data_IF_773717071752
#
_entry.id   IF_773717071752
#
_cell.length_a   1.000
_cell.length_b   1.000
_cell.length_c   1.000
_cell.angle_alpha   90.00
_cell.angle_beta   90.00
_cell.angle_gamma   90.00
#
_symmetry.space_group_name_H-M   'P 1'
#
loop_
_entity.id
_entity.type
_entity.pdbx_description
1 polymer ?
#
# COMPACT_ATOMS: atom_id res chain seq x y z
N UNK A 1 -12.06 -46.83 -21.72
CA UNK A 1 -11.13 -47.36 -21.39
C UNK A 1 -10.45 -45.83 -21.07
N UNK A 2 -10.54 -45.88 -19.76
CA UNK A 2 -10.07 -45.35 -18.87
C UNK A 2 -8.62 -45.50 -18.08
N UNK A 3 -7.64 -44.57 -18.98
CA UNK A 3 -6.13 -44.64 -18.45
C UNK A 3 -5.57 -44.07 -17.27
N UNK A 4 -4.96 -44.64 -16.64
CA UNK A 4 -4.92 -44.50 -14.86
C UNK A 4 -3.48 -43.73 -15.34
N UNK A 5 -3.14 -42.74 -15.06
CA UNK A 5 -1.86 -42.28 -14.95
C UNK A 5 -1.33 -41.84 -13.47
N UNK A 6 -0.47 -42.72 -12.72
CA UNK A 6 0.00 -42.25 -11.46
C UNK A 6 1.53 -41.74 -11.53
N UNK A 7 1.47 -40.48 -10.96
CA UNK A 7 2.45 -39.47 -11.05
C UNK A 7 3.16 -39.98 -9.54
N UNK A 8 4.60 -40.35 -9.67
CA UNK A 8 5.23 -40.21 -8.32
C UNK A 8 5.93 -39.34 -7.80
N UNK A 9 5.48 -38.91 -6.61
CA UNK A 9 6.00 -38.43 -5.68
C UNK A 9 7.40 -37.95 -5.61
N UNK A 10 7.99 -36.81 -6.11
CA UNK A 10 9.48 -36.92 -5.93
C UNK A 10 9.80 -35.62 -4.26
N UNK A 11 9.49 -35.96 -3.02
CA UNK A 11 10.32 -35.46 -1.92
C UNK A 11 11.35 -35.25 -2.23
N UNK A 12 11.66 -33.90 -2.53
CA UNK A 12 13.38 -32.83 -2.51
C UNK A 12 12.93 -32.39 -1.18
N UNK A 13 13.63 -32.93 -0.14
CA UNK A 13 14.13 -32.66 1.10
C UNK A 13 15.44 -31.71 0.38
N UNK A 14 15.44 -30.03 0.52
CA UNK A 14 16.06 -29.33 0.48
C UNK A 14 16.69 -28.95 2.14
N UNK A 15 17.65 -29.19 2.14
CA UNK A 15 17.92 -28.56 3.50
C UNK A 15 18.77 -27.52 3.88
N UNK A 16 18.18 -26.31 3.94
CA UNK A 16 19.10 -25.39 3.95
C UNK A 16 19.11 -24.62 5.38
N UNK A 17 20.61 -24.86 5.39
CA UNK A 17 21.29 -24.32 6.91
C UNK A 17 20.83 -22.61 7.62
N UNK A 18 20.38 -22.57 8.70
CA UNK A 18 20.08 -21.37 8.90
C UNK A 18 21.31 -21.02 9.38
N UNK A 19 22.03 -19.84 8.46
CA UNK A 19 23.06 -19.01 9.53
C UNK A 19 22.72 -17.94 10.18
N UNK A 20 22.37 -17.77 11.60
CA UNK A 20 22.00 -16.29 12.54
C UNK A 20 23.12 -15.69 12.55
N UNK A 21 23.23 -14.69 11.60
CA UNK A 21 24.23 -13.56 12.20
C UNK A 21 23.57 -12.57 13.33
N UNK A 22 23.70 -12.59 14.59
CA UNK A 22 23.72 -11.66 15.10
C UNK A 22 24.30 -10.07 15.29
N UNK A 23 23.62 -9.68 14.33
CA UNK A 23 24.16 -7.94 14.10
C UNK A 23 23.64 -7.30 15.48
N UNK A 24 24.73 -6.73 16.37
CA UNK A 24 24.15 -6.40 17.62
C UNK A 24 24.09 -4.37 17.27
N UNK A 25 22.80 -4.44 17.09
CA UNK A 25 22.39 -3.05 16.78
C UNK A 25 22.36 -1.51 17.50
N UNK A 26 23.76 -1.23 17.25
CA UNK A 26 24.13 0.36 18.07
C UNK A 26 22.72 0.77 18.09
N UNK A 27 22.26 1.89 18.89
CA UNK A 27 21.03 2.64 19.20
C UNK A 27 21.76 3.63 19.29
N UNK A 28 22.21 4.66 18.55
CA UNK A 28 22.27 6.06 18.93
C UNK A 28 20.92 6.72 19.38
N UNK A 29 20.57 6.90 21.02
CA UNK A 29 20.15 7.88 21.49
C UNK A 29 20.01 9.22 21.04
N UNK A 30 19.09 9.47 20.12
CA UNK A 30 18.89 10.88 19.54
C UNK A 30 17.19 11.36 20.32
N UNK A 31 17.90 12.09 21.41
CA UNK A 31 16.02 12.74 22.01
C UNK A 31 16.81 13.79 21.68
N UNK A 32 15.75 14.34 20.44
CA UNK A 32 15.98 15.92 20.30
C UNK A 32 13.68 15.82 20.38
N UNK A 33 13.78 17.09 21.22
CA UNK A 33 12.62 17.16 21.78
C UNK A 33 12.87 18.70 20.95
N UNK A 34 11.46 18.95 19.53
CA UNK A 34 11.08 19.93 19.06
C UNK A 34 9.72 19.99 19.21
N UNK A 35 9.12 20.44 20.12
CA UNK A 35 7.44 20.85 19.92
C UNK A 35 7.67 21.77 18.48
N UNK A 36 7.18 21.48 18.04
CA UNK A 36 6.59 22.07 16.62
C UNK A 36 5.35 21.93 16.09
N UNK A 37 4.47 22.57 15.96
CA UNK A 37 2.69 22.14 15.61
C UNK A 37 2.49 21.46 14.67
N UNK A 38 3.31 21.42 13.39
CA UNK A 38 3.51 21.01 12.04
C UNK A 38 3.70 19.61 11.57
N UNK A 39 3.64 18.85 12.50
CA UNK A 39 3.54 16.75 12.44
C UNK A 39 3.11 16.54 11.81
N UNK A 40 1.63 16.68 11.91
CA UNK A 40 0.65 15.71 11.35
C UNK A 40 0.65 16.24 10.16
N UNK A 41 0.44 16.85 8.99
CA UNK A 41 0.69 17.18 7.94
C UNK A 41 1.70 16.60 6.96
N UNK A 42 2.90 16.82 7.89
CA UNK A 42 4.55 16.00 7.47
C UNK A 42 4.22 14.79 7.98
N UNK A 43 3.25 14.06 8.61
CA UNK A 43 2.88 12.51 8.47
C UNK A 43 2.30 11.94 7.29
N UNK A 44 1.10 13.20 7.02
CA UNK A 44 0.42 12.99 5.76
C UNK A 44 1.77 13.17 4.32
N UNK A 45 1.96 14.03 4.35
CA UNK A 45 3.50 13.91 3.24
C UNK A 45 4.60 12.43 3.47
N UNK A 46 4.95 12.44 4.65
CA UNK A 46 5.82 10.94 4.70
C UNK A 46 5.14 9.93 4.37
N UNK A 47 3.97 9.16 5.05
CA UNK A 47 3.03 8.57 4.89
C UNK A 47 3.11 8.37 3.04
N UNK A 48 2.77 9.60 2.81
CA UNK A 48 2.17 9.47 0.67
C UNK A 48 3.34 8.97 0.20
N UNK A 49 4.68 9.70 0.10
CA UNK A 49 5.75 9.35 -0.31
C UNK A 49 6.16 7.87 -0.12
N UNK A 50 6.06 7.23 1.18
CA UNK A 50 6.38 6.22 0.81
C UNK A 50 5.34 5.46 0.70
N UNK A 51 4.05 5.34 0.56
CA UNK A 51 3.03 4.64 -0.46
C UNK A 51 3.29 4.39 -1.93
N UNK A 52 3.47 5.66 -2.44
CA UNK A 52 3.50 6.04 -3.63
C UNK A 52 4.78 6.14 -4.61
N UNK A 53 6.11 6.19 -3.54
CA UNK A 53 7.36 6.10 -4.47
C UNK A 53 7.71 4.94 -4.47
N UNK A 54 8.92 4.84 -5.82
CA UNK A 54 9.53 3.84 -5.84
C UNK A 54 9.48 2.31 -6.66
N UNK A 55 10.10 1.95 -6.93
CA UNK A 55 9.97 0.38 -7.65
C UNK A 55 9.21 -0.49 -6.71
N UNK A 56 9.26 -0.70 -5.57
CA UNK A 56 8.92 -1.45 -4.49
C UNK A 56 7.83 -0.71 -3.58
N UNK A 57 7.53 0.57 -3.96
CA UNK A 57 6.08 0.95 -2.78
C UNK A 57 4.71 0.25 -3.28
N UNK A 58 3.95 0.24 -1.85
CA UNK A 58 2.73 -0.27 -1.73
C UNK A 58 1.65 0.03 -3.53
N UNK A 59 1.83 1.11 -3.70
CA UNK A 59 1.12 1.45 -4.55
C UNK A 59 1.48 0.33 -6.13
N UNK A 60 2.92 0.47 -6.41
CA UNK A 60 2.90 -0.30 -7.24
C UNK A 60 2.84 -1.83 -6.77
N UNK A 61 3.29 -2.15 -5.78
CA UNK A 61 2.42 -3.67 -5.75
C UNK A 61 1.00 -3.66 -6.19
N UNK A 62 0.04 -2.76 -5.14
CA UNK A 62 -1.30 -3.33 -5.39
C UNK A 62 -1.66 -3.19 -6.93
N UNK A 63 -1.17 -2.22 -7.62
CA UNK A 63 -1.37 -1.62 -9.16
C UNK A 63 -1.42 -3.34 -10.05
N UNK A 64 -0.08 -3.49 -10.08
CA UNK A 64 0.62 -5.11 -10.51
C UNK A 64 -0.19 -5.98 -10.50
N UNK A 65 -0.68 -6.01 -8.55
CA UNK A 65 -1.58 -7.38 -8.32
C UNK A 65 -2.94 -7.16 -9.03
N UNK A 66 -3.06 -6.17 -8.71
CA UNK A 66 -4.87 -5.83 -9.21
C UNK A 66 -5.34 -6.31 -10.74
N UNK A 67 -3.60 -5.85 -11.34
CA UNK A 67 -4.08 -6.08 -12.99
C UNK A 67 -3.26 -7.19 -13.35
N UNK A 68 -2.80 -8.46 -12.65
CA UNK A 68 -2.64 -9.24 -12.97
C UNK A 68 -3.81 -10.60 -13.48
N UNK A 69 -3.11 -11.49 -13.92
CA UNK A 69 -4.48 -12.04 -14.45
C UNK A 69 -4.02 -13.74 -14.15
N UNK A 70 -4.35 -14.35 -13.34
CA UNK A 70 -5.16 -14.25 -12.20
C UNK A 70 -4.78 -12.85 -11.37
N UNK A 71 -5.43 -12.60 -10.24
CA UNK A 71 -5.37 -11.24 -9.54
C UNK A 71 -4.38 -11.99 -8.98
N UNK A 72 -3.32 -11.34 -8.14
CA UNK A 72 -2.65 -11.93 -6.92
C UNK A 72 -3.25 -11.15 -5.66
N UNK A 73 -3.90 -11.98 -4.50
CA UNK A 73 -4.55 -11.28 -3.87
C UNK A 73 -4.11 -10.95 -2.21
N UNK A 74 -2.40 -12.49 -2.29
CA UNK A 74 -1.62 -12.05 -1.33
C UNK A 74 -0.42 -10.80 -1.60
N UNK A 75 -0.46 -9.93 -2.87
CA UNK A 75 0.39 -9.12 -2.67
C UNK A 75 -0.87 -7.70 -2.61
N UNK A 76 -1.84 -7.89 -2.66
CA UNK A 76 -3.06 -6.41 -2.68
C UNK A 76 -3.03 -6.82 -0.70
N UNK A 77 -3.43 -7.66 -0.39
CA UNK A 77 -3.66 -7.73 1.10
C UNK A 77 -2.32 -7.45 1.80
N UNK A 78 -0.84 -7.60 1.62
CA UNK A 78 0.17 -7.34 1.99
C UNK A 78 0.12 -5.78 1.71
N UNK A 79 -0.07 -5.28 0.95
CA UNK A 79 0.01 -3.54 0.97
C UNK A 79 -1.40 -2.82 1.48
N UNK A 80 -2.37 -3.62 1.51
CA UNK A 80 -3.74 -3.09 2.52
C UNK A 80 -3.08 -2.24 3.97
N UNK A 81 -2.59 -2.38 4.87
CA UNK A 81 -2.55 -1.83 5.80
C UNK A 81 -1.57 -0.60 5.70
N UNK A 82 -0.86 -0.53 4.71
CA UNK A 82 -0.23 1.52 4.38
C UNK A 82 -1.23 1.91 4.18
N UNK A 83 -2.06 1.56 3.14
CA UNK A 83 -3.32 1.98 2.78
C UNK A 83 -4.23 2.99 3.75
N UNK A 84 -4.90 1.55 4.67
CA UNK A 84 -5.17 1.91 6.19
C UNK A 84 -5.11 3.07 6.75
N UNK A 85 -3.52 2.89 7.22
CA UNK A 85 -2.61 4.00 7.61
C UNK A 85 -2.63 5.39 7.41
N UNK A 86 -2.56 5.40 5.64
CA UNK A 86 -2.86 6.44 5.22
C UNK A 86 -4.11 7.49 5.15
N UNK A 87 -5.01 6.70 4.93
CA UNK A 87 -6.67 7.01 5.27
C UNK A 87 -6.80 7.82 6.57
N UNK A 88 -6.14 6.89 7.78
CA UNK A 88 -6.41 7.18 8.85
C UNK A 88 -5.23 8.62 9.44
N UNK A 89 -4.45 8.99 8.67
CA UNK A 89 -3.71 10.10 8.90
C UNK A 89 -4.55 11.07 7.80
N UNK A 90 -4.85 10.96 6.66
CA UNK A 90 -5.31 12.16 6.08
C UNK A 90 -7.05 12.67 6.74
N UNK A 91 -7.80 11.48 7.56
CA UNK A 91 -8.99 12.35 8.48
C UNK A 91 -8.77 12.65 9.63
N UNK A 92 -6.97 12.55 9.97
CA UNK A 92 -6.36 13.27 11.36
C UNK A 92 -5.00 14.71 10.56
N UNK A 93 -5.59 14.85 9.33
CA UNK A 93 -4.36 15.98 8.84
C UNK A 93 -5.24 17.75 9.56
N UNK A 94 -4.06 18.14 9.72
CA UNK A 94 -4.80 19.50 10.35
C UNK A 94 -5.46 20.55 9.19
N UNK A 95 -4.60 20.97 8.21
CA UNK A 95 -4.89 21.26 7.01
C UNK A 95 -6.24 20.45 6.95
N UNK A 96 -7.79 21.65 6.46
CA UNK A 96 -8.93 21.48 5.86
C UNK A 96 -8.76 21.02 4.70
N UNK A 97 -7.99 21.99 3.51
CA UNK A 97 -8.20 21.22 1.87
C UNK A 97 -7.17 20.26 2.12
N UNK A 98 -6.15 19.43 2.91
CA UNK A 98 -5.93 18.47 2.67
C UNK A 98 -7.03 17.10 3.17
N UNK A 99 -8.23 17.44 4.27
CA UNK A 99 -8.79 16.49 4.58
C UNK A 99 -10.28 16.60 3.69
N UNK A 100 -10.30 17.46 3.13
CA UNK A 100 -11.21 17.75 2.25
C UNK A 100 -11.03 17.44 0.75
N UNK A 101 -10.18 17.74 0.00
CA UNK A 101 -9.39 16.96 -1.18
C UNK A 101 -9.03 15.59 -0.76
N UNK A 102 -9.08 14.67 0.46
CA UNK A 102 -8.83 13.37 0.52
C UNK A 102 -10.14 12.45 0.56
N UNK A 103 -11.49 12.73 0.51
CA UNK A 103 -12.63 11.74 0.46
C UNK A 103 -12.43 11.10 -0.83
N UNK A 104 -11.88 11.04 -1.78
CA UNK A 104 -12.41 10.44 -3.04
C UNK A 104 -10.73 9.42 -2.96
N UNK A 105 -9.66 9.78 -2.53
CA UNK A 105 -8.65 8.72 -1.72
C UNK A 105 -9.50 8.01 -0.54
N UNK A 106 -9.84 8.27 -0.05
CA UNK A 106 -10.07 7.76 1.40
C UNK A 106 -11.63 6.86 0.74
N UNK A 107 -12.04 6.97 -0.10
CA UNK A 107 -13.18 5.97 -0.25
C UNK A 107 -12.72 4.58 -1.51
N UNK A 108 -11.79 5.29 -2.44
CA UNK A 108 -11.50 4.34 -3.61
C UNK A 108 -10.92 3.33 -2.58
N UNK A 109 -9.78 3.83 -1.09
CA UNK A 109 -9.23 2.61 -0.26
C UNK A 109 -10.08 1.75 -0.01
N UNK A 110 -11.28 1.91 0.87
CA UNK A 110 -12.06 1.70 1.45
C UNK A 110 -13.24 0.42 0.39
N UNK A 111 -12.99 0.85 -0.67
CA UNK A 111 -13.27 -0.13 -1.91
C UNK A 111 -12.87 -1.00 -1.83
N UNK A 112 -11.25 -0.34 -2.36
CA UNK A 112 -10.45 -1.57 -2.45
C UNK A 112 -10.29 -2.57 -1.47
N UNK A 113 -10.38 -2.10 -0.16
CA UNK A 113 -10.19 -3.28 0.83
C UNK A 113 -11.33 -4.31 0.96
N UNK A 114 -12.89 -3.61 0.94
CA UNK A 114 -14.10 -4.26 1.31
C UNK A 114 -13.99 -4.99 -0.45
N UNK A 115 -13.11 -5.35 -1.42
CA UNK A 115 -13.38 -6.05 -2.52
C UNK A 115 -11.91 -7.02 -2.55
N UNK A 116 -11.09 -6.77 -1.93
CA UNK A 116 -10.10 -8.16 -1.32
C UNK A 116 -10.62 -8.64 -0.21
N UNK A 117 -10.93 -8.07 0.97
CA UNK A 117 -12.27 -9.28 1.75
C UNK A 117 -12.95 -10.05 1.14
N UNK A 118 -14.01 -9.64 0.06
CA UNK A 118 -14.48 -10.48 -0.87
C UNK A 118 -14.10 -11.25 -1.77
N UNK A 119 -13.03 -10.80 -2.11
CA UNK A 119 -12.03 -11.62 -3.46
C UNK A 119 -12.77 -10.92 -4.32
N UNK A 120 -13.49 -10.21 -4.52
CA UNK A 120 -14.06 -9.37 -5.63
C UNK A 120 -13.49 -9.10 -6.67
N UNK A 121 -12.22 -9.83 -8.14
CA UNK A 121 -11.77 -8.97 -8.55
C UNK A 121 -11.81 -7.97 -9.43
N UNK A 122 -13.26 -7.82 -10.30
CA UNK A 122 -13.66 -6.61 -10.67
C UNK A 122 -14.20 -5.25 -9.71
N UNK A 123 -14.59 -5.48 -8.38
CA UNK A 123 -14.34 -4.88 -7.56
C UNK A 123 -13.23 -3.95 -7.38
N UNK A 124 -12.50 -4.74 -6.66
CA UNK A 124 -10.71 -4.29 -7.03
C UNK A 124 -10.65 -3.47 -7.92
N UNK A 125 -10.70 -4.07 -9.54
CA UNK A 125 -10.20 -3.37 -10.58
C UNK A 125 -10.62 -1.95 -10.67
N UNK A 126 -12.26 -2.07 -10.52
CA UNK A 126 -12.82 -0.38 -10.49
C UNK A 126 -12.20 0.24 -9.38
N UNK A 127 -12.28 -0.30 -7.92
CA UNK A 127 -11.51 0.45 -6.98
C UNK A 127 -10.19 0.75 -6.94
N UNK A 128 -8.90 0.15 -7.70
CA UNK A 128 -7.98 0.52 -8.38
C UNK A 128 -7.94 2.38 -9.34
N UNK A 129 -8.94 1.65 -10.26
CA UNK A 129 -9.26 3.15 -10.99
C UNK A 129 -9.80 3.89 -10.84
N UNK A 130 -10.33 4.16 -9.60
CA UNK A 130 -10.83 4.80 -8.80
C UNK A 130 -9.94 5.86 -7.59
N UNK A 131 -8.72 4.91 -7.45
CA UNK A 131 -7.78 4.98 -6.65
C UNK A 131 -6.73 5.84 -7.81
N UNK A 132 -6.50 5.64 -8.34
CA UNK A 132 -5.90 6.28 -9.87
C UNK A 132 -6.36 7.60 -9.80
N UNK A 133 -7.52 7.75 -10.29
CA UNK A 133 -8.01 9.14 -10.59
C UNK A 133 -8.06 9.89 -9.28
N UNK A 134 -8.22 9.60 -7.95
CA UNK A 134 -8.13 10.44 -6.56
C UNK A 134 -6.98 11.06 -6.52
N UNK A 135 -6.03 10.25 -7.16
CA UNK A 135 -4.65 10.96 -6.81
C UNK A 135 -4.45 12.39 -7.87
N UNK A 136 -4.63 12.10 -9.42
CA UNK A 136 -5.01 13.32 -10.17
C UNK A 136 -5.52 14.39 -9.40
N UNK A 137 -7.07 14.19 -8.50
CA UNK A 137 -7.58 14.90 -8.23
C UNK A 137 -7.37 15.74 -6.65
N UNK A 138 -6.14 15.25 -6.08
CA UNK A 138 -5.84 15.41 -4.94
C UNK A 138 -4.40 17.06 -4.83
N UNK A 139 -3.92 16.27 -6.00
CA UNK A 139 -2.92 17.01 -6.81
C UNK A 139 -3.61 18.32 -6.94
N UNK A 140 -4.50 18.70 -7.94
CA UNK A 140 -4.85 19.74 -8.56
C UNK A 140 -5.69 20.46 -7.98
N UNK A 141 -6.12 19.95 -6.45
CA UNK A 141 -6.75 20.91 -5.61
C UNK A 141 -5.84 21.30 -4.21
N UNK A 142 -4.60 21.30 -4.46
CA UNK A 142 -3.50 21.66 -3.28
C UNK A 142 -3.45 20.85 -2.07
N UNK A 143 -3.73 19.29 -2.65
CA UNK A 143 -3.23 18.49 -1.77
C UNK A 143 -1.76 18.06 -1.68
N UNK A 144 -1.37 17.26 -0.84
CA UNK A 144 0.00 17.08 -0.08
C UNK A 144 0.83 16.11 -1.42
N UNK A 145 1.41 17.04 -2.07
CA UNK A 145 2.52 16.23 -3.56
C UNK A 145 2.46 17.28 -4.46
N UNK A 146 2.13 18.15 -4.54
CA UNK A 146 1.96 19.36 -5.61
C UNK A 146 1.45 18.87 -7.07
N UNK A 147 1.94 19.61 -8.31
CA UNK A 147 1.54 19.23 -9.48
C UNK A 147 1.99 17.49 -9.91
N UNK A 148 1.23 17.29 -10.29
CA UNK A 148 1.89 16.10 -10.57
C UNK A 148 2.38 16.03 -11.97
N UNK A 149 3.93 15.88 -12.00
CA UNK A 149 4.82 15.67 -13.62
C UNK A 149 4.10 14.64 -14.59
N UNK A 150 3.30 15.38 -15.65
CA UNK A 150 3.11 14.46 -16.91
C UNK A 150 4.31 13.81 -17.17
#
# INVERSE_FOLDING_TARGET
MLKKLSFPLLLVSCCCVFGAVQSIAVRPSQVWADDDDDDDDDAVHELMEKTHEGKKSPWRKVNRAVNADPLNWADVDDAMPRFEKMIAALAKAKDADVRDSADGYTDAVKDLLASSKKRDAPGARKALKALSQSCGDCHYKGGPGGKLDD
#
